data_IF_093295385314
#
_entry.id   IF_093295385314
#
_cell.length_a   1.000
_cell.length_b   1.000
_cell.length_c   1.000
_cell.angle_alpha   90.00
_cell.angle_beta   90.00
_cell.angle_gamma   90.00
#
_symmetry.space_group_name_H-M   'P 1'
#
loop_
_entity.id
_entity.type
_entity.pdbx_description
1 polymer ?
#
# COMPACT_ATOMS: atom_id res chain seq x y z
N UNK A 1 8.06 0.81 -20.32
CA UNK A 1 8.18 1.17 -18.65
C UNK A 1 6.88 1.06 -18.06
N UNK A 2 6.29 0.44 -18.17
CA UNK A 2 4.75 0.06 -17.45
C UNK A 2 5.00 -0.76 -16.02
N UNK A 3 5.82 -1.81 -15.60
CA UNK A 3 5.42 -2.38 -15.00
C UNK A 3 6.23 -1.93 -13.88
N UNK A 4 7.20 -0.97 -13.89
CA UNK A 4 8.27 -0.60 -12.80
C UNK A 4 7.12 0.70 -11.36
N UNK A 5 5.94 0.86 -12.15
CA UNK A 5 5.09 1.73 -11.21
C UNK A 5 4.42 0.84 -10.07
N UNK A 6 3.96 -0.18 -10.90
CA UNK A 6 3.08 -1.66 -10.84
C UNK A 6 4.15 -2.26 -9.51
N UNK A 7 5.09 -2.18 -9.71
CA UNK A 7 6.22 -3.26 -8.83
C UNK A 7 6.76 -2.25 -7.56
N UNK A 8 6.74 -0.85 -7.88
CA UNK A 8 6.90 -0.13 -6.34
C UNK A 8 5.48 -0.02 -5.59
N UNK A 9 4.98 0.06 -6.13
CA UNK A 9 3.34 -0.11 -5.71
C UNK A 9 3.08 -1.69 -4.67
N UNK A 10 3.67 -2.71 -5.62
CA UNK A 10 3.64 -3.76 -4.87
C UNK A 10 4.60 -4.04 -3.47
N UNK A 11 5.90 -3.29 -4.02
CA UNK A 11 7.05 -3.22 -3.10
C UNK A 11 6.28 -2.17 -1.49
N UNK A 12 5.86 -1.90 -1.91
CA UNK A 12 4.80 -0.26 -0.85
C UNK A 12 4.21 -1.26 0.09
N UNK A 13 3.56 -1.74 -0.84
CA UNK A 13 2.25 -2.60 0.22
C UNK A 13 2.67 -3.90 0.93
N UNK A 14 3.80 -4.62 0.60
CA UNK A 14 4.54 -5.29 0.98
C UNK A 14 5.26 -4.86 2.45
N UNK A 15 5.79 -3.41 2.56
CA UNK A 15 6.60 -2.99 3.46
C UNK A 15 6.05 -2.72 4.59
N UNK A 16 4.81 -2.16 3.85
CA UNK A 16 3.17 -1.90 4.75
C UNK A 16 3.19 -2.80 5.40
N UNK A 17 2.42 -3.91 5.49
CA UNK A 17 2.22 -5.17 6.35
C UNK A 17 3.10 -5.63 7.18
N UNK A 18 4.27 -5.10 6.69
CA UNK A 18 5.17 -6.01 7.60
C UNK A 18 5.62 -4.92 8.88
N UNK A 19 5.63 -3.74 8.52
CA UNK A 19 5.37 -3.00 9.41
C UNK A 19 4.50 -2.45 10.70
N UNK A 20 3.30 -3.07 9.96
CA UNK A 20 2.01 -3.43 10.96
C UNK A 20 2.19 -4.74 11.58
N UNK A 21 2.50 -5.28 11.07
CA UNK A 21 2.81 -6.65 11.93
C UNK A 21 4.10 -6.16 13.16
N UNK A 22 4.78 -5.73 12.90
CA UNK A 22 6.01 -5.53 13.95
C UNK A 22 5.14 -4.17 14.63
N UNK A 23 4.53 -3.46 14.48
CA UNK A 23 3.71 -2.33 15.48
C UNK A 23 2.53 -2.91 16.36
N UNK A 24 2.07 -4.12 15.56
CA UNK A 24 1.15 -4.89 16.37
C UNK A 24 1.76 -5.88 17.32
N UNK A 25 3.20 -6.29 17.57
CA UNK A 25 4.11 -6.80 18.27
C UNK A 25 4.03 -8.41 17.51
N UNK A 26 3.35 -8.65 16.40
CA UNK A 26 3.26 -10.15 15.61
C UNK A 26 4.61 -10.14 15.11
N UNK A 27 4.88 -11.77 14.68
CA UNK A 27 5.91 -12.07 13.74
C UNK A 27 6.05 -11.12 12.60
N UNK A 28 6.84 -10.95 11.24
CA UNK A 28 7.16 -9.95 10.48
C UNK A 28 6.37 -10.42 9.34
N UNK A 29 5.64 -11.55 9.29
CA UNK A 29 5.24 -12.29 8.04
C UNK A 29 3.84 -12.98 8.78
N UNK A 30 3.19 -12.75 9.99
CA UNK A 30 2.33 -13.44 10.11
C UNK A 30 0.96 -13.04 9.45
N UNK A 31 0.56 -11.50 9.21
CA UNK A 31 -0.49 -11.19 8.36
C UNK A 31 -0.06 -11.76 6.92
N UNK A 32 0.42 -12.29 6.26
CA UNK A 32 0.83 -13.29 5.07
C UNK A 32 0.44 -14.58 5.50
N UNK A 33 0.33 -14.84 6.57
CA UNK A 33 0.14 -16.19 6.27
C UNK A 33 -1.49 -16.36 6.89
N UNK A 34 -1.78 -15.00 7.17
CA UNK A 34 -3.51 -15.47 7.14
C UNK A 34 -4.27 -13.85 6.75
N UNK A 35 -3.99 -13.46 6.13
CA UNK A 35 -5.01 -12.09 6.13
C UNK A 35 -6.37 -12.09 6.63
N UNK A 36 -6.96 -13.45 7.15
CA UNK A 36 -8.29 -13.48 7.69
C UNK A 36 -7.53 -13.24 9.43
N UNK A 37 -6.76 -13.71 10.06
CA UNK A 37 -6.33 -12.88 10.66
C UNK A 37 -5.71 -11.77 10.74
N UNK A 38 -5.22 -11.03 10.41
CA UNK A 38 -4.93 -9.96 10.10
C UNK A 38 -6.42 -9.37 10.10
N UNK A 39 -7.25 -9.03 9.50
CA UNK A 39 -8.37 -8.59 9.70
C UNK A 39 -9.25 -8.39 11.03
N UNK A 40 -8.81 -9.42 11.65
CA UNK A 40 -9.50 -9.90 12.85
C UNK A 40 -8.32 -8.89 14.58
N UNK A 41 -7.43 -8.77 13.68
CA UNK A 41 -6.42 -8.68 14.96
C UNK A 41 -5.90 -7.33 14.90
N UNK A 42 -6.53 -6.46 13.50
CA UNK A 42 -6.43 -5.37 13.15
C UNK A 42 -7.26 -4.22 14.18
N UNK A 43 -6.32 -3.01 14.92
CA UNK A 43 -7.07 -2.17 15.99
C UNK A 43 -7.88 -0.87 14.73
N UNK A 44 -8.61 -0.18 15.40
CA UNK A 44 -9.06 1.23 14.70
C UNK A 44 -7.82 1.80 13.96
N UNK A 45 -6.75 2.10 14.78
CA UNK A 45 -5.67 2.42 13.93
C UNK A 45 -4.88 1.89 12.61
N UNK A 46 -5.15 0.41 12.58
CA UNK A 46 -4.53 -0.21 11.33
C UNK A 46 -5.08 0.06 10.20
N UNK A 47 -6.66 0.24 10.52
CA UNK A 47 -7.89 1.00 9.70
C UNK A 47 -7.56 2.34 9.19
N UNK A 48 -7.08 2.87 9.76
CA UNK A 48 -7.14 3.83 9.82
C UNK A 48 -5.50 4.52 8.55
N UNK A 49 -4.22 3.65 8.96
CA UNK A 49 -3.06 3.41 8.01
C UNK A 49 -3.95 3.15 6.75
N UNK A 50 -4.86 1.84 6.63
CA UNK A 50 -5.04 1.02 4.97
C UNK A 50 -5.97 2.45 4.27
N UNK A 51 -6.43 2.98 5.08
CA UNK A 51 -7.58 3.93 4.56
C UNK A 51 -6.52 5.13 3.72
N UNK A 52 -5.42 5.29 4.91
CA UNK A 52 -4.62 6.81 4.75
C UNK A 52 -3.46 6.32 3.33
N UNK A 53 -3.04 4.76 3.12
CA UNK A 53 -2.68 4.58 2.21
C UNK A 53 -3.56 4.21 0.71
N UNK A 54 -4.54 3.81 0.99
CA UNK A 54 -5.32 3.62 -0.15
C UNK A 54 -5.49 5.20 -0.71
N UNK A 55 -5.75 6.27 -0.24
CA UNK A 55 -6.16 7.47 -0.77
C UNK A 55 -4.63 7.76 -1.14
N UNK A 56 -3.43 7.80 -0.31
CA UNK A 56 -2.16 8.10 -1.43
C UNK A 56 -2.11 7.49 -2.85
N UNK A 57 -2.52 6.03 -2.77
CA UNK A 57 -2.96 5.40 -3.68
C UNK A 57 -3.12 5.69 -4.81
N UNK A 58 -4.65 6.03 -4.72
CA UNK A 58 -5.50 6.26 -5.72
C UNK A 58 -5.30 7.69 -6.28
N UNK A 59 -4.52 9.02 -5.37
CA UNK A 59 -4.03 10.13 -5.58
C UNK A 59 -2.67 9.46 -6.46
N UNK A 60 -2.02 8.85 -6.11
CA UNK A 60 -0.78 8.81 -7.45
C UNK A 60 -1.26 8.12 -8.27
N UNK A 61 -1.97 7.06 -8.83
CA UNK A 61 -2.50 6.59 -10.06
C UNK A 61 -3.41 7.70 -10.90
N UNK A 62 -4.35 9.00 -10.45
CA UNK A 62 -4.70 9.44 -10.96
C UNK A 62 -3.85 10.76 -11.68
N UNK A 63 -2.97 11.01 -10.59
CA UNK A 63 -1.29 11.82 -10.85
C UNK A 63 -0.78 11.13 -11.96
N UNK A 64 -0.47 10.04 -11.90
CA UNK A 64 0.30 9.52 -13.14
C UNK A 64 -0.46 8.79 -14.13
N UNK A 65 -1.43 9.48 -14.30
CA UNK A 65 -2.52 8.94 -15.65
C UNK A 65 -2.76 10.59 -16.16
N UNK A 66 -2.48 11.86 -14.93
CA UNK A 66 -2.27 12.83 -15.43
C UNK A 66 -1.57 13.20 -16.34
N UNK A 67 -0.35 13.00 -15.69
CA UNK A 67 0.89 13.00 -15.93
C UNK A 67 1.25 12.37 -17.54
N UNK A 68 0.82 11.16 -17.54
CA UNK A 68 1.06 10.49 -19.34
C UNK A 68 -0.05 11.08 -20.39
N UNK A 69 -1.10 11.86 -19.73
CA UNK A 69 -1.94 12.27 -21.05
C UNK A 69 -1.73 13.85 -20.87
N UNK A 70 -0.58 14.54 -20.62
CA UNK A 70 -0.19 15.58 -20.88
C UNK A 70 0.91 15.65 -22.10
N UNK A 71 1.28 16.42 -23.09
CA UNK A 71 1.93 16.24 -24.99
C UNK A 71 3.06 16.70 -24.06
N UNK A 72 4.18 16.16 -24.57
CA UNK A 72 5.49 17.00 -23.97
C UNK A 72 5.04 18.28 -24.40
N UNK A 73 5.76 18.50 -23.34
CA UNK A 73 6.24 20.90 -22.99
C UNK A 73 6.95 20.91 -24.57
N UNK A 74 6.75 21.52 -25.35
CA UNK A 74 7.50 21.68 -26.98
C UNK A 74 8.28 22.83 -25.92
#
# INVERSE_FOLDING_TARGET
>A
MRMLPSLLILFGTYLLIMLLDKLQGLNLLHSFYSIKQYLIVARGEDYFLLLLFTIIFIYLIIFSAFKNRQPPSS
#
